data_IF_985430098371
#
_entry.id   IF_985430098371
#
_cell.length_a   1.000
_cell.length_b   1.000
_cell.length_c   1.000
_cell.angle_alpha   90.00
_cell.angle_beta   90.00
_cell.angle_gamma   90.00
#
_symmetry.space_group_name_H-M   'P 1'
#
loop_
_entity.id
_entity.type
_entity.pdbx_description
1 polymer ?
#
# COMPACT_ATOMS: atom_id res chain seq x y z
N UNK A 1 14.47 18.71 12.66
CA UNK A 1 12.96 19.14 12.86
C UNK A 1 12.90 19.06 13.88
N UNK A 2 12.89 20.66 13.66
CA UNK A 2 12.28 21.04 15.01
C UNK A 2 11.43 20.48 16.00
N UNK A 3 10.20 20.17 15.72
CA UNK A 3 9.08 19.76 16.08
C UNK A 3 8.98 18.03 16.60
N UNK A 4 9.61 17.74 16.06
CA UNK A 4 9.87 15.67 16.33
C UNK A 4 11.23 15.60 17.07
N UNK A 5 12.09 16.46 16.92
CA UNK A 5 13.14 16.80 17.94
C UNK A 5 12.80 17.20 19.19
N UNK A 6 11.63 18.19 19.52
CA UNK A 6 10.85 18.32 20.62
C UNK A 6 10.23 17.18 21.10
N UNK A 7 9.78 16.41 20.54
CA UNK A 7 8.92 15.58 20.87
C UNK A 7 9.55 14.27 21.11
N UNK A 8 10.90 14.09 20.80
CA UNK A 8 11.56 13.21 21.04
C UNK A 8 12.09 13.23 22.73
N UNK A 9 12.43 14.25 22.61
CA UNK A 9 13.35 14.76 24.19
C UNK A 9 11.68 14.78 25.34
N UNK A 10 10.82 15.43 24.55
CA UNK A 10 9.81 14.95 25.81
C UNK A 10 9.55 13.65 25.79
N UNK A 11 9.60 12.45 24.77
CA UNK A 11 9.40 11.28 25.22
C UNK A 11 10.01 10.71 26.06
N UNK A 12 11.70 10.52 25.86
CA UNK A 12 13.05 10.41 26.45
C UNK A 12 12.87 10.79 27.84
N UNK A 13 12.50 12.15 28.34
CA UNK A 13 12.35 12.55 29.68
C UNK A 13 11.10 12.26 30.50
N UNK A 14 9.39 11.70 29.81
CA UNK A 14 8.89 11.35 30.64
C UNK A 14 8.70 9.70 30.65
N UNK A 15 9.31 8.88 29.39
CA UNK A 15 9.24 7.22 29.77
C UNK A 15 9.57 7.18 31.21
N UNK A 16 10.59 7.25 31.87
CA UNK A 16 11.07 7.00 33.12
C UNK A 16 9.76 7.84 34.33
N UNK A 17 9.05 8.88 33.61
CA UNK A 17 8.00 9.05 34.42
C UNK A 17 6.79 8.14 34.94
N UNK A 18 6.39 7.19 33.62
CA UNK A 18 5.47 6.29 33.56
C UNK A 18 5.69 5.07 34.08
N UNK A 19 4.62 4.68 34.64
CA UNK A 19 4.52 3.06 35.33
C UNK A 19 5.28 1.94 34.15
N UNK A 20 5.96 1.43 34.36
CA UNK A 20 6.75 0.28 33.53
C UNK A 20 5.72 -0.84 33.56
N UNK A 21 5.26 -1.02 32.37
CA UNK A 21 4.78 -2.05 31.52
C UNK A 21 3.46 -2.03 31.04
N UNK A 22 2.73 -0.34 31.70
CA UNK A 22 1.37 -0.12 31.42
C UNK A 22 1.06 0.31 29.84
N UNK A 23 0.13 0.71 29.56
CA UNK A 23 -0.27 0.70 28.16
C UNK A 23 0.66 2.59 27.65
N UNK A 24 0.76 3.15 28.39
CA UNK A 24 0.85 4.19 28.11
C UNK A 24 2.66 4.11 27.75
N UNK A 25 3.10 3.55 28.65
CA UNK A 25 4.86 3.19 28.82
C UNK A 25 5.33 2.39 27.68
N UNK A 26 4.43 1.31 27.08
CA UNK A 26 4.14 0.95 25.99
C UNK A 26 4.12 1.49 25.00
N UNK A 27 3.40 2.70 24.44
CA UNK A 27 2.89 3.45 23.34
C UNK A 27 4.36 3.89 23.51
N UNK A 28 5.10 4.68 24.54
CA UNK A 28 5.92 5.85 24.61
C UNK A 28 6.97 4.93 23.82
N UNK A 29 7.61 3.46 24.33
CA UNK A 29 8.54 3.27 24.32
C UNK A 29 8.85 2.33 22.68
N UNK A 30 7.57 1.85 22.22
CA UNK A 30 7.29 1.44 20.97
C UNK A 30 7.52 2.82 20.00
N UNK A 31 6.87 3.97 20.04
CA UNK A 31 7.47 5.06 19.24
C UNK A 31 9.17 5.28 19.36
N UNK A 32 9.41 5.38 20.80
CA UNK A 32 11.14 5.57 20.62
C UNK A 32 11.77 4.33 20.06
N UNK A 33 11.09 3.41 19.86
CA UNK A 33 12.02 1.99 19.46
C UNK A 33 11.84 2.32 17.59
N UNK A 34 10.68 2.77 17.11
CA UNK A 34 10.41 2.73 15.74
C UNK A 34 10.86 4.41 15.76
N UNK A 35 11.63 5.19 16.20
CA UNK A 35 11.63 6.31 15.87
C UNK A 35 12.47 6.53 14.49
N UNK A 36 13.72 5.80 14.29
CA UNK A 36 14.48 5.78 13.22
C UNK A 36 13.51 5.59 11.68
N UNK A 37 12.30 4.58 11.44
CA UNK A 37 11.59 4.70 10.38
C UNK A 37 10.68 6.09 10.48
N UNK A 38 9.98 6.35 11.87
CA UNK A 38 9.23 7.49 11.80
C UNK A 38 9.68 8.49 10.94
N UNK A 39 10.72 8.89 11.69
CA UNK A 39 11.51 10.24 10.76
C UNK A 39 11.95 10.11 9.58
N UNK A 40 12.50 9.11 8.78
CA UNK A 40 12.52 8.61 7.23
C UNK A 40 11.81 9.21 6.57
N UNK A 41 10.27 9.60 6.53
CA UNK A 41 9.48 10.54 5.90
C UNK A 41 10.26 11.87 5.40
N UNK A 42 10.80 12.02 6.81
CA UNK A 42 11.36 13.46 6.04
C UNK A 42 12.40 13.19 5.39
N UNK A 43 13.54 12.64 5.62
CA UNK A 43 14.53 11.98 4.54
C UNK A 43 14.33 12.41 2.76
N UNK A 44 13.27 11.11 3.10
CA UNK A 44 12.59 11.53 1.71
C UNK A 44 11.16 11.60 1.07
N UNK A 45 10.76 12.65 0.21
CA UNK A 45 9.68 13.48 0.02
C UNK A 45 8.56 12.02 -0.48
N UNK A 46 9.10 11.13 -1.35
CA UNK A 46 8.29 10.66 -2.29
C UNK A 46 7.75 9.53 -0.72
N UNK A 47 8.11 9.34 0.27
CA UNK A 47 7.50 8.50 1.54
C UNK A 47 6.20 9.34 2.33
N UNK A 48 5.25 8.70 2.35
CA UNK A 48 4.42 9.22 2.82
C UNK A 48 4.07 9.06 4.69
N UNK A 49 3.51 10.03 5.64
CA UNK A 49 3.52 10.00 6.98
C UNK A 49 2.34 8.95 7.39
N UNK A 50 1.68 8.52 6.37
CA UNK A 50 0.38 7.41 6.96
C UNK A 50 1.18 6.50 5.99
N UNK A 51 0.90 5.10 6.49
CA UNK A 51 0.42 3.96 6.05
C UNK A 51 -0.89 3.85 5.25
N UNK A 52 -1.35 4.83 5.68
CA UNK A 52 -3.10 4.53 5.16
C UNK A 52 -3.19 3.35 4.08
N UNK A 53 -2.69 4.32 2.61
CA UNK A 53 -2.72 3.79 1.10
C UNK A 53 -1.77 2.17 1.21
N UNK A 54 -1.24 1.46 2.44
CA UNK A 54 -0.77 0.47 1.90
C UNK A 54 -1.49 -0.45 2.96
N UNK A 55 -2.19 0.58 4.18
CA UNK A 55 -3.44 -0.14 4.58
C UNK A 55 -4.82 -1.02 3.42
N UNK A 56 -5.24 0.42 3.16
CA UNK A 56 -6.19 0.35 2.65
C UNK A 56 -6.07 -0.65 0.82
N UNK A 57 -4.97 -0.51 0.62
CA UNK A 57 -4.19 -1.67 -0.64
C UNK A 57 -4.48 -3.04 -0.38
N UNK A 58 -4.05 -3.70 0.82
CA UNK A 58 -4.29 -4.63 1.57
C UNK A 58 -5.68 -5.03 2.18
N UNK A 59 -6.57 -4.39 2.59
CA UNK A 59 -7.49 -4.57 3.26
C UNK A 59 -8.81 -4.95 2.69
N UNK A 60 -8.51 -5.62 1.36
CA UNK A 60 -9.45 -6.48 0.72
C UNK A 60 -8.71 -7.68 0.80
N UNK A 61 -7.80 -7.86 0.75
CA UNK A 61 -6.89 -9.12 0.99
C UNK A 61 -7.03 -9.81 2.19
N UNK A 62 -7.19 -9.04 3.24
CA UNK A 62 -7.34 -9.23 4.82
C UNK A 62 -8.60 -9.39 5.11
N UNK A 63 -9.74 -8.96 4.06
CA UNK A 63 -11.05 -9.68 4.61
C UNK A 63 -11.39 -10.49 3.53
N UNK A 64 -10.94 -10.94 2.30
CA UNK A 64 -11.12 -11.73 1.28
C UNK A 64 -10.63 -13.30 1.53
N UNK A 65 -9.14 -13.27 2.25
CA UNK A 65 -8.48 -14.51 2.56
C UNK A 65 -9.70 -15.16 3.73
N UNK A 66 -10.77 -15.01 4.09
CA UNK A 66 -11.71 -15.47 4.76
C UNK A 66 -12.36 -16.58 3.84
N UNK A 67 -12.90 -15.75 2.76
CA UNK A 67 -13.68 -15.81 1.74
C UNK A 67 -13.26 -17.10 0.70
N UNK A 68 -11.67 -17.55 1.08
CA UNK A 68 -10.92 -18.16 -0.17
C UNK A 68 -10.61 -19.59 0.36
N UNK A 69 -11.36 -20.40 0.02
CA UNK A 69 -11.17 -21.75 0.02
C UNK A 69 -9.86 -22.31 -0.21
N UNK A 70 -8.86 -21.84 -1.07
CA UNK A 70 -7.65 -22.31 -1.20
C UNK A 70 -6.49 -21.28 -0.69
N UNK A 71 -6.42 -20.53 0.13
CA UNK A 71 -5.85 -19.62 0.55
C UNK A 71 -5.13 -20.32 2.21
N UNK A 72 -5.61 -21.31 2.36
CA UNK A 72 -5.29 -22.45 3.69
C UNK A 72 -3.77 -22.89 3.52
N UNK A 73 -3.17 -22.76 2.30
CA UNK A 73 -1.68 -23.23 1.94
C UNK A 73 -1.25 -22.21 1.81
N UNK A 74 0.02 -22.91 2.23
CA UNK A 74 1.06 -21.64 1.77
C UNK A 74 1.11 -21.40 0.31
N UNK A 75 1.33 -22.60 -0.50
CA UNK A 75 0.60 -22.55 -2.11
C UNK A 75 -0.16 -21.88 -2.52
N UNK A 76 -1.42 -21.53 -1.68
CA UNK A 76 -2.30 -20.96 -2.38
C UNK A 76 -2.47 -19.41 -1.62
N UNK A 77 -1.81 -19.45 -0.45
CA UNK A 77 -1.77 -17.55 -0.46
C UNK A 77 -0.41 -17.22 -1.40
N UNK A 78 0.83 -18.09 -1.54
CA UNK A 78 1.72 -17.32 -2.60
C UNK A 78 1.20 -16.93 -3.98
N UNK A 79 0.36 -18.25 -4.42
CA UNK A 79 -0.14 -17.07 -6.02
C UNK A 79 -1.41 -16.67 -5.52
N UNK A 80 -2.43 -16.56 -4.58
CA UNK A 80 -3.23 -15.20 -4.04
C UNK A 80 -2.63 -13.69 -4.29
N UNK A 81 -1.48 -13.91 -3.57
CA UNK A 81 -0.66 -12.38 -3.67
C UNK A 81 -0.28 -12.16 -4.09
N UNK A 82 0.51 -13.28 -5.49
CA UNK A 82 1.13 -12.48 -6.95
C UNK A 82 -0.07 -11.87 -7.31
N UNK A 83 -1.27 -12.83 -7.75
CA UNK A 83 -2.40 -12.57 -8.57
C UNK A 83 -3.00 -10.61 -8.06
N UNK A 84 -3.38 -11.01 -6.47
CA UNK A 84 -3.36 -9.06 -6.18
C UNK A 84 -2.30 -8.28 -6.27
N UNK A 85 -1.04 -8.54 -6.29
CA UNK A 85 -0.10 -7.31 -6.60
C UNK A 85 -0.12 -7.15 -7.64
N UNK A 86 -0.52 -8.36 -9.04
CA UNK A 86 -0.46 -8.06 -10.45
C UNK A 86 -1.50 -6.24 -10.94
N UNK A 87 -3.12 -6.72 -9.57
CA UNK A 87 -4.27 -6.44 -9.89
C UNK A 87 -3.76 -4.83 -9.39
N UNK A 88 -3.26 -4.75 -7.79
CA UNK A 88 -2.57 -3.37 -7.28
C UNK A 88 -1.78 -2.65 -7.88
N UNK A 89 -1.10 -3.62 -9.00
CA UNK A 89 0.21 -3.02 -9.67
C UNK A 89 -0.77 -2.19 -11.23
N UNK A 90 -1.98 -2.70 -11.36
CA UNK A 90 -2.43 -1.85 -12.70
C UNK A 90 -3.55 -0.70 -12.36
N UNK A 91 -3.82 -1.19 -10.94
CA UNK A 91 -4.74 0.41 -10.48
C UNK A 91 -3.92 1.24 -9.80
N UNK A 92 -2.67 1.28 -9.59
CA UNK A 92 -1.69 2.19 -9.36
C UNK A 92 -1.24 2.92 -10.42
N UNK A 93 -1.17 2.10 -11.74
CA UNK A 93 -1.28 2.62 -13.00
C UNK A 93 -2.02 3.16 -13.88
N UNK A 94 -3.44 3.44 -13.02
CA UNK A 94 -4.63 4.03 -13.69
C UNK A 94 -5.46 3.11 -14.80
N UNK A 95 -4.41 1.80 -14.85
CA UNK A 95 -4.98 0.96 -16.09
C UNK A 95 -6.27 -0.20 -15.18
N UNK A 96 -7.09 -0.37 -16.09
CA UNK A 96 -8.51 -1.53 -15.93
C UNK A 96 -7.99 -2.91 -15.66
N UNK A 97 -8.01 -3.69 -13.79
CA UNK A 97 -7.28 -4.62 -13.74
C UNK A 97 -7.85 -6.11 -14.74
N UNK A 98 -8.91 -6.03 -15.21
CA UNK A 98 -9.48 -7.07 -15.77
C UNK A 98 -8.62 -6.84 -17.18
N UNK A 99 -8.39 -5.73 -17.85
CA UNK A 99 -8.22 -5.57 -19.19
C UNK A 99 -6.64 -5.65 -19.25
N UNK A 100 -6.04 -5.79 -18.27
CA UNK A 100 -4.50 -5.56 -17.72
C UNK A 100 -4.33 -7.19 -17.90
N UNK A 101 -5.02 -7.99 -16.95
CA UNK A 101 -4.70 -9.19 -16.80
C UNK A 101 -4.99 -10.22 -18.49
N UNK A 102 -6.31 -9.97 -19.08
CA UNK A 102 -6.46 -10.27 -19.78
C UNK A 102 -5.05 -10.24 -20.88
N UNK A 103 -4.59 -8.82 -21.18
CA UNK A 103 -3.43 -8.74 -21.83
C UNK A 103 -2.28 -9.14 -21.70
N UNK A 104 -2.06 -9.53 -20.49
CA UNK A 104 -1.18 -10.17 -19.85
C UNK A 104 -0.96 -12.02 -20.48
N UNK A 105 -2.68 -12.63 -19.78
CA UNK A 105 -2.31 -14.07 -20.08
C UNK A 105 -2.34 -14.34 -21.84
N UNK A 106 -2.83 -13.20 -22.45
CA UNK A 106 -2.67 -13.35 -24.02
C UNK A 106 -1.44 -13.44 -24.56
N UNK A 107 0.03 -12.56 -24.13
CA UNK A 107 1.04 -12.56 -24.73
C UNK A 107 2.07 -12.90 -23.86
N UNK A 108 1.54 -13.51 -22.76
CA UNK A 108 2.41 -14.11 -21.91
C UNK A 108 3.43 -15.28 -22.31
N UNK A 109 2.67 -16.18 -22.77
CA UNK A 109 3.38 -16.83 -23.83
C UNK A 109 4.02 -16.63 -24.62
N UNK A 110 4.40 -15.48 -25.43
CA UNK A 110 5.06 -15.04 -26.77
C UNK A 110 6.47 -14.01 -25.87
N UNK A 111 6.04 -13.96 -24.77
CA UNK A 111 6.79 -13.48 -23.73
C UNK A 111 8.23 -14.09 -23.14
N UNK A 112 8.68 -14.71 -24.19
CA UNK A 112 10.38 -15.64 -23.69
C UNK A 112 11.56 -15.09 -23.57
N UNK A 113 11.35 -13.44 -23.44
CA UNK A 113 12.48 -12.77 -23.04
C UNK A 113 12.50 -11.96 -21.95
N UNK A 114 13.53 -11.36 -21.20
CA UNK A 114 13.64 -10.77 -20.29
C UNK A 114 12.46 -8.76 -21.08
N UNK A 115 13.16 -8.81 -21.99
CA UNK A 115 12.60 -7.51 -22.65
C UNK A 115 10.95 -7.23 -23.09
N UNK A 116 10.43 -8.57 -23.40
CA UNK A 116 9.05 -8.77 -23.79
C UNK A 116 8.47 -8.81 -22.90
N UNK A 117 8.84 -9.51 -21.76
CA UNK A 117 8.37 -9.33 -20.30
C UNK A 117 8.38 -7.78 -19.34
N UNK A 118 9.28 -6.97 -19.68
CA UNK A 118 9.28 -5.60 -19.48
C UNK A 118 8.09 -5.15 -20.66
N UNK A 119 7.71 -5.43 -21.61
CA UNK A 119 6.71 -5.05 -22.16
C UNK A 119 5.32 -5.12 -21.87
N UNK A 120 4.85 -6.52 -20.90
CA UNK A 120 3.74 -6.67 -20.23
C UNK A 120 3.78 -5.96 -18.85
N UNK A 121 4.77 -4.87 -18.35
CA UNK A 121 4.30 -4.79 -17.08
C UNK A 121 3.32 -3.35 -17.67
N UNK A 122 2.72 -3.03 -16.21
CA UNK A 122 1.43 -2.00 -16.84
C UNK A 122 1.95 -0.73 -16.58
N UNK A 123 3.04 -0.02 -16.82
CA UNK A 123 4.14 0.90 -17.32
C UNK A 123 3.96 1.16 -19.08
N UNK A 124 4.49 -0.15 -19.38
CA UNK A 124 5.02 -0.32 -20.84
C UNK A 124 3.91 -0.58 -21.57
N UNK A 125 2.36 -1.12 -21.16
CA UNK A 125 1.81 -1.72 -21.94
C UNK A 125 0.84 -0.26 -22.76
N UNK A 126 0.53 0.00 -23.73
CA UNK A 126 -0.52 0.62 -24.12
C UNK A 126 -1.30 0.74 -24.10
N UNK A 127 -2.18 -0.23 -23.04
CA UNK A 127 -3.42 -0.31 -22.50
C UNK A 127 -4.38 1.57 -22.28
N UNK A 128 -5.61 1.23 -22.56
CA UNK A 128 -6.40 2.33 -22.41
C UNK A 128 -6.19 3.02 -20.31
N UNK A 129 -5.74 4.18 -20.24
CA UNK A 129 -6.02 4.10 -18.70
C UNK A 129 -7.39 5.00 -18.44
N UNK A 130 -7.70 4.87 -17.18
CA UNK A 130 -9.17 4.49 -16.90
C UNK A 130 -8.51 6.39 -16.64
N UNK A 131 -9.89 6.64 -17.39
CA UNK A 131 -10.46 8.60 -17.36
C UNK A 131 -10.98 8.35 -15.73
N UNK A 132 -10.21 9.17 -14.80
CA UNK A 132 -11.08 9.67 -13.89
C UNK A 132 -12.22 10.58 -13.23
N UNK A 133 -13.44 10.40 -13.79
CA UNK A 133 -14.16 10.82 -14.15
C UNK A 133 -14.73 11.33 -12.78
N UNK A 134 -14.40 12.35 -12.27
CA UNK A 134 -14.86 13.76 -11.29
C UNK A 134 -16.32 13.13 -10.91
N UNK A 135 -16.79 12.26 -10.24
CA UNK A 135 -18.26 12.29 -9.12
C UNK A 135 -18.05 13.23 -8.21
N UNK A 136 -17.97 15.08 -8.05
CA UNK A 136 -18.01 15.58 -7.55
C UNK A 136 -19.09 16.61 -8.26
N UNK A 137 -19.86 16.53 -8.98
CA UNK A 137 -20.74 17.40 -9.85
C UNK A 137 -22.72 17.05 -9.53
N UNK A 138 -22.60 17.43 -8.54
CA UNK A 138 -24.68 17.11 -8.27
C UNK A 138 -24.95 16.82 -7.08
N UNK A 139 -25.67 17.46 -6.37
CA UNK A 139 -26.06 18.97 -6.73
C UNK A 139 -26.51 19.82 -4.84
N UNK A 140 -26.20 21.11 -5.56
CA UNK A 140 -26.93 22.10 -4.82
C UNK A 140 -27.03 23.43 -5.54
N UNK A 141 -28.56 23.50 -6.00
CA UNK A 141 -28.95 24.40 -6.92
C UNK A 141 -30.36 23.77 -7.43
N UNK A 142 -31.81 24.18 -6.77
CA UNK A 142 -32.30 25.13 -6.14
C UNK A 142 -33.72 24.66 -5.73
N UNK A 143 -34.42 25.36 -4.44
CA UNK A 143 -35.40 26.07 -4.71
C UNK A 143 -35.09 26.50 -3.23
#
# INVERSE_FOLDING_TARGET
MPILDALKIWLEKNISKVLKGGHTYKAMYYMLNQWPYLVGYCEDGKLNISNALAENAIRPFAIGRKAWLFADTPQGAKASAACYSLIETAKANDIDPYTYILHVLEHISEADTPEKLDGLLPWNTALEKIKKTNQFTKGNTSI
#
